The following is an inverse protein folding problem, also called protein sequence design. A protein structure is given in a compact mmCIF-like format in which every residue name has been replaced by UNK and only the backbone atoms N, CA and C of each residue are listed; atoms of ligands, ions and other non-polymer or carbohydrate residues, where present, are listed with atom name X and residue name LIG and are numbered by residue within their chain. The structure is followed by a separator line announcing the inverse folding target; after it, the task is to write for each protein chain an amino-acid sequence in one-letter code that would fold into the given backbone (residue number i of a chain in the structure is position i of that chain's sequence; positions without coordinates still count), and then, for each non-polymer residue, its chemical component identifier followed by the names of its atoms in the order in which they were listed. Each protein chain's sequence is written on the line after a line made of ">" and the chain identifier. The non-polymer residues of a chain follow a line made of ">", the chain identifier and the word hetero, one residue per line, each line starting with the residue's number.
data_IF_748356524025
#
_entry.id   IF_748356524025
#
_cell.length_a   1.000
_cell.length_b   1.000
_cell.length_c   1.000
_cell.angle_alpha   90.00
_cell.angle_beta   90.00
_cell.angle_gamma   90.00
#
_symmetry.space_group_name_H-M   'P 1'
#
loop_
_entity.id
_entity.type
_entity.pdbx_description
1 polymer ?
#
# COMPACT_ATOMS: atom_id res chain seq x y z
N UNK A 1 24.30 -6.51 -16.99
CA UNK A 1 22.92 -6.33 -16.41
C UNK A 1 22.89 -6.16 -15.01
N UNK A 2 23.26 -4.62 -14.91
CA UNK A 2 23.85 -4.65 -13.42
C UNK A 2 22.76 -3.95 -12.77
N UNK A 3 22.03 -4.09 -11.77
CA UNK A 3 21.68 -3.42 -10.62
C UNK A 3 22.04 -2.39 -10.09
N UNK A 4 21.56 -0.85 -10.08
CA UNK A 4 21.77 0.26 -9.34
C UNK A 4 20.67 0.25 -8.54
N UNK A 5 21.45 0.17 -6.70
CA UNK A 5 20.80 0.93 -5.68
C UNK A 5 19.81 2.28 -5.99
N UNK A 6 19.30 2.93 -5.64
CA UNK A 6 18.46 3.71 -5.30
C UNK A 6 18.76 4.93 -4.30
N UNK A 7 20.01 5.64 -4.79
CA UNK A 7 20.87 6.78 -3.87
C UNK A 7 19.77 7.89 -3.35
N UNK A 8 19.95 7.94 -1.79
CA UNK A 8 19.36 8.95 -1.20
C UNK A 8 19.99 10.26 -1.21
N UNK A 9 19.40 11.40 -1.42
CA UNK A 9 20.14 12.74 -0.90
C UNK A 9 19.67 14.01 -1.67
N UNK A 10 18.86 15.02 -0.58
CA UNK A 10 18.86 16.36 -0.54
C UNK A 10 17.19 17.08 -0.69
N UNK A 11 17.04 18.07 -0.26
CA UNK A 11 18.02 19.11 0.27
C UNK A 11 17.13 20.64 0.61
N UNK A 12 17.51 21.09 1.64
CA UNK A 12 16.94 22.89 0.98
C UNK A 12 15.82 23.50 2.55
N UNK A 13 16.09 24.62 2.46
CA UNK A 13 15.57 25.19 3.47
C UNK A 13 14.77 26.64 2.83
N UNK A 14 13.71 27.27 4.24
CA UNK A 14 13.06 28.51 4.41
C UNK A 14 11.67 28.87 3.48
N UNK A 15 11.01 29.48 4.66
CA UNK A 15 9.97 29.96 4.60
C UNK A 15 8.88 30.51 5.36
N UNK A 16 8.23 31.64 6.11
CA UNK A 16 7.54 32.20 6.99
C UNK A 16 6.51 31.60 8.12
N UNK A 17 6.63 31.90 9.27
CA UNK A 17 5.69 31.67 9.82
C UNK A 17 4.08 32.46 10.08
N UNK A 18 3.31 31.86 9.09
CA UNK A 18 2.43 33.07 9.63
C UNK A 18 0.97 32.08 10.06
N UNK A 19 0.65 32.54 11.26
CA UNK A 19 -0.46 31.51 12.05
C UNK A 19 -2.28 32.16 11.51
N UNK A 20 -2.86 30.92 11.10
CA UNK A 20 -3.80 31.35 10.55
C UNK A 20 -4.68 29.92 11.13
N UNK A 21 -5.80 30.47 11.55
CA UNK A 21 -6.80 29.40 11.80
C UNK A 21 -7.15 28.16 11.28
N UNK A 22 -6.87 27.14 12.38
CA UNK A 22 -7.81 25.65 12.22
C UNK A 22 -7.54 24.95 11.23
N UNK A 23 -6.36 24.41 11.03
CA UNK A 23 -6.20 23.35 9.93
C UNK A 23 -6.13 22.18 11.08
N UNK A 24 -6.49 20.61 10.62
CA UNK A 24 -6.43 19.35 11.45
C UNK A 24 -4.87 19.02 10.70
N UNK A 25 -4.46 18.41 11.80
CA UNK A 25 -2.67 17.71 11.68
C UNK A 25 -2.85 16.97 10.70
N UNK A 26 -2.41 17.99 8.65
CA UNK A 26 -2.49 16.68 7.94
C UNK A 26 -1.03 15.92 8.15
N UNK A 27 -1.14 14.91 8.71
CA UNK A 27 -0.02 13.65 9.08
C UNK A 27 0.01 13.69 7.41
N UNK A 28 1.30 14.29 7.05
CA UNK A 28 1.82 13.82 5.29
C UNK A 28 2.33 12.59 5.36
N UNK A 29 2.00 11.58 6.14
CA UNK A 29 1.97 10.24 5.20
C UNK A 29 1.18 9.87 4.71
N UNK A 30 1.70 9.26 3.68
CA UNK A 30 0.93 8.73 2.70
C UNK A 30 -0.02 7.43 3.23
N UNK A 31 -1.29 7.35 2.72
CA UNK A 31 -2.46 6.21 3.21
C UNK A 31 -1.42 4.53 3.57
N UNK A 32 -1.86 3.96 4.32
CA UNK A 32 -1.76 2.96 4.77
C UNK A 32 -1.94 1.91 3.58
N UNK A 33 -1.51 1.25 2.70
CA UNK A 33 -1.97 0.43 1.76
C UNK A 33 -1.81 -0.81 2.02
N UNK A 34 -3.02 -1.41 2.12
CA UNK A 34 -2.66 -2.97 2.03
C UNK A 34 -2.29 -3.87 0.89
N UNK A 35 -1.23 -4.42 0.92
CA UNK A 35 -0.58 -5.42 -0.13
C UNK A 35 -0.08 -6.58 0.81
N UNK A 36 -0.20 -7.46 -0.03
CA UNK A 36 -0.07 -9.42 0.61
C UNK A 36 1.31 -9.66 -0.22
N UNK A 37 2.21 -10.16 0.07
CA UNK A 37 3.59 -10.63 -0.59
C UNK A 37 3.26 -11.83 -1.10
N UNK A 38 3.18 -12.24 -2.91
CA UNK A 38 2.67 -13.13 -3.06
C UNK A 38 4.02 -14.22 -3.56
N UNK A 39 4.18 -15.37 -3.47
CA UNK A 39 5.24 -16.31 -4.19
C UNK A 39 4.27 -16.87 -5.05
N UNK A 40 5.07 -17.26 -6.14
CA UNK A 40 4.20 -17.51 -7.56
C UNK A 40 2.74 -18.87 -7.36
N UNK A 41 2.78 -18.90 -6.52
CA UNK A 41 1.28 -19.98 -6.21
C UNK A 41 -0.27 -18.66 -6.05
N UNK A 42 -1.22 -19.44 -5.82
CA UNK A 42 -2.28 -18.17 -5.43
C UNK A 42 -2.50 -17.34 -5.80
N UNK A 43 -2.35 -16.35 -7.24
CA UNK A 43 -2.43 -15.21 -7.76
C UNK A 43 -3.69 -14.55 -7.55
N UNK A 44 -5.12 -15.33 -7.84
CA UNK A 44 -6.66 -15.01 -7.23
C UNK A 44 -6.45 -14.80 -5.88
N UNK A 45 -6.43 -15.23 -5.55
CA UNK A 45 -6.25 -15.00 -4.07
C UNK A 45 -6.09 -13.42 -3.79
N UNK A 46 -4.46 -13.14 -3.88
CA UNK A 46 -3.85 -12.21 -3.40
C UNK A 46 -4.15 -11.15 -4.22
N UNK A 47 -4.74 -10.89 -5.04
CA UNK A 47 -5.39 -10.16 -6.40
C UNK A 47 -6.49 -9.56 -5.59
N UNK A 48 -7.26 -10.49 -5.42
CA UNK A 48 -8.77 -10.09 -4.75
C UNK A 48 -8.41 -9.10 -3.51
N UNK A 49 -7.69 -9.41 -2.21
CA UNK A 49 -7.34 -9.46 -0.96
C UNK A 49 -6.90 -7.51 -1.27
N UNK A 50 -5.30 -8.14 -2.31
CA UNK A 50 -4.98 -6.86 -2.65
C UNK A 50 -6.04 -5.78 -2.96
N UNK A 51 -7.06 -6.43 -4.14
CA UNK A 51 -7.99 -4.67 -4.46
C UNK A 51 -9.33 -4.77 -3.14
N UNK A 52 -9.46 -5.27 -2.50
CA UNK A 52 -10.49 -5.08 -1.28
C UNK A 52 -9.61 -4.26 -0.14
N UNK A 53 -8.27 -4.44 -0.22
CA UNK A 53 -7.50 -3.97 1.00
C UNK A 53 -7.57 -4.43 2.00
N UNK A 54 -7.91 -5.99 2.58
CA UNK A 54 -8.32 -6.55 3.43
C UNK A 54 -7.86 -7.99 3.23
N UNK A 55 -6.95 -8.35 4.01
CA UNK A 55 -6.40 -9.93 4.17
C UNK A 55 -7.90 -11.14 4.67
N UNK A 56 -8.20 -10.53 5.09
CA UNK A 56 -9.51 -11.58 5.34
C UNK A 56 -10.65 -11.38 4.45
N UNK A 57 -10.57 -10.63 3.49
CA UNK A 57 -11.79 -10.68 2.30
C UNK A 57 -12.02 -11.90 1.55
N UNK A 58 -10.37 -12.77 1.43
CA UNK A 58 -11.00 -14.10 0.98
C UNK A 58 -9.90 -15.17 1.52
N UNK A 59 -10.67 -16.33 1.54
CA UNK A 59 -9.97 -17.50 1.95
C UNK A 59 -9.50 -18.50 0.50
N UNK A 60 -9.05 -19.13 0.56
CA UNK A 60 -8.37 -20.26 0.07
C UNK A 60 -9.56 -21.61 -0.52
N UNK A 61 -10.24 -21.91 0.46
CA UNK A 61 -11.44 -22.61 0.79
C UNK A 61 -12.77 -21.73 0.31
N UNK A 62 -12.68 -20.01 0.17
CA UNK A 62 -13.87 -19.46 0.05
C UNK A 62 -13.32 -19.48 -1.67
N UNK A 63 -12.58 -19.73 -2.16
CA UNK A 63 -12.00 -18.97 -3.56
C UNK A 63 -12.36 -20.54 -4.17
N UNK A 64 -12.24 -21.87 -3.97
CA UNK A 64 -12.42 -22.76 -4.14
C UNK A 64 -13.98 -23.42 -4.19
N UNK A 65 -14.77 -22.72 -3.53
CA UNK A 65 -16.05 -23.30 -3.60
C UNK A 65 -16.50 -21.92 -4.80
N UNK A 66 -16.50 -20.91 -5.07
CA UNK A 66 -16.77 -19.87 -6.09
C UNK A 66 -16.03 -20.76 -7.41
N UNK A 67 -15.12 -21.49 -7.70
CA UNK A 67 -14.42 -22.40 -8.74
C UNK A 67 -15.18 -23.71 -8.62
N UNK A 68 -16.02 -24.18 -8.23
CA UNK A 68 -16.54 -25.17 -8.09
C UNK A 68 -18.29 -25.05 -8.50
N UNK A 69 -18.70 -23.85 -8.89
CA UNK A 69 -20.02 -23.54 -9.08
C UNK A 69 -19.86 -23.00 -10.49
#
# INVERSE_FOLDING_TARGET
>A
MGSTPCSGKGRGVGGFQEPDAGTPPTSSQPPAIYHEKQHRELCALHALNNVFQDGAAFSRDALQDIYQR
#
